data_IF_279881969815
#
_entry.id   IF_279881969815
#
_cell.length_a   1.000
_cell.length_b   1.000
_cell.length_c   1.000
_cell.angle_alpha   90.00
_cell.angle_beta   90.00
_cell.angle_gamma   90.00
#
_symmetry.space_group_name_H-M   'P 1'
#
loop_
_entity.id
_entity.type
_entity.pdbx_description
1 polymer ?
#
# COMPACT_ATOMS: atom_id res chain seq x y z
N UNK A 1 5.98 -16.16 -13.07
CA UNK A 1 4.42 -15.69 -12.51
C UNK A 1 4.64 -13.77 -12.82
N UNK A 2 3.74 -13.68 -13.57
CA UNK A 2 3.15 -12.84 -14.11
C UNK A 2 1.86 -11.83 -13.68
N UNK A 3 1.22 -12.59 -12.58
CA UNK A 3 -0.16 -12.14 -11.65
C UNK A 3 -0.08 -12.18 -10.37
N UNK A 4 -0.03 -11.33 -9.27
CA UNK A 4 -0.97 -11.76 -8.01
C UNK A 4 -1.89 -11.71 -7.60
N UNK A 5 -2.52 -12.38 -7.04
CA UNK A 5 -3.58 -12.28 -5.95
C UNK A 5 -3.31 -11.17 -4.83
N UNK A 6 -4.09 -10.33 -4.99
CA UNK A 6 -3.82 -9.07 -3.19
C UNK A 6 -5.18 -9.39 -2.68
N UNK A 7 -4.95 -9.34 -1.25
CA UNK A 7 -5.62 -8.76 -0.67
C UNK A 7 -5.84 -7.27 0.01
N UNK A 8 -6.96 -6.94 -0.56
CA UNK A 8 -7.11 -5.34 -0.55
C UNK A 8 -7.64 -4.31 1.00
N UNK A 9 -7.32 -3.28 1.08
CA UNK A 9 -7.68 -2.31 2.43
C UNK A 9 -8.81 -1.78 2.01
N UNK A 10 -9.77 -2.74 1.87
CA UNK A 10 -10.97 -2.14 1.45
C UNK A 10 -12.45 -2.75 1.79
N UNK A 11 -13.71 -2.75 3.06
CA UNK A 11 -14.22 -3.26 3.58
C UNK A 11 -15.48 -3.67 2.25
N UNK A 12 -15.40 -3.57 0.63
CA UNK A 12 -16.25 -4.15 -0.22
C UNK A 12 -15.24 -5.09 -0.68
N UNK A 13 -14.00 -5.85 -0.02
CA UNK A 13 -13.15 -6.79 -0.76
C UNK A 13 -13.51 -8.06 0.12
N UNK A 14 -14.50 -7.50 1.31
CA UNK A 14 -14.95 -8.87 1.91
C UNK A 14 -13.46 -9.83 2.65
N UNK A 15 -14.20 -11.10 1.95
CA UNK A 15 -13.28 -12.12 1.80
C UNK A 15 -12.77 -13.27 0.56
N UNK A 16 -12.36 -12.07 -0.59
CA UNK A 16 -11.93 -12.45 -2.00
C UNK A 16 -10.46 -11.51 -1.81
N UNK A 17 -9.56 -12.02 -2.86
CA UNK A 17 -8.52 -11.72 -3.22
C UNK A 17 -8.51 -10.95 -4.63
N UNK A 18 -7.96 -10.16 -5.35
CA UNK A 18 -8.28 -9.80 -6.53
C UNK A 18 -6.89 -9.65 -7.02
N UNK A 19 -7.09 -10.39 -8.78
CA UNK A 19 -5.55 -10.73 -9.67
C UNK A 19 -5.50 -9.52 -10.79
N UNK A 20 -4.23 -8.63 -9.77
CA UNK A 20 -3.53 -8.02 -11.05
C UNK A 20 -2.17 -8.25 -11.56
N UNK A 21 -1.97 -7.79 -12.80
CA UNK A 21 -0.85 -8.02 -13.57
C UNK A 21 0.44 -7.61 -12.84
N UNK A 22 1.91 -8.09 -12.84
CA UNK A 22 2.93 -7.52 -12.46
C UNK A 22 3.64 -6.81 -13.47
N UNK A 23 3.72 -5.50 -13.55
CA UNK A 23 4.15 -4.72 -14.60
C UNK A 23 5.75 -5.34 -14.86
N UNK A 24 6.53 -5.09 -15.90
CA UNK A 24 7.36 -5.54 -16.53
C UNK A 24 8.66 -4.65 -15.93
N UNK A 25 9.57 -5.55 -14.80
CA UNK A 25 10.78 -4.78 -14.34
C UNK A 25 10.16 -4.53 -12.39
N UNK A 26 9.04 -5.12 -12.02
CA UNK A 26 8.62 -5.31 -10.58
C UNK A 26 8.84 -6.72 -9.99
N UNK A 27 9.67 -6.88 -9.23
CA UNK A 27 9.83 -7.80 -8.58
C UNK A 27 8.77 -8.00 -7.30
N UNK A 28 8.51 -8.94 -7.24
CA UNK A 28 7.03 -8.94 -6.03
C UNK A 28 7.01 -10.63 -5.38
N UNK A 29 6.93 -11.15 -4.29
CA UNK A 29 6.81 -12.11 -3.61
C UNK A 29 5.71 -12.40 -2.95
N UNK A 30 5.61 -13.33 -2.26
CA UNK A 30 4.29 -13.72 -1.37
C UNK A 30 4.52 -12.91 -0.37
N UNK A 31 3.19 -12.16 0.20
CA UNK A 31 3.50 -11.17 1.51
C UNK A 31 4.05 -10.00 1.26
N UNK A 32 4.08 -9.72 0.07
CA UNK A 32 4.51 -8.30 -0.31
C UNK A 32 3.40 -7.15 -0.23
N UNK A 33 3.77 -5.74 0.29
CA UNK A 33 2.56 -4.78 0.46
C UNK A 33 2.89 -3.99 -0.66
N UNK A 34 1.92 -3.79 -1.04
CA UNK A 34 1.42 -3.15 -2.78
C UNK A 34 0.74 -1.88 -3.24
N UNK A 35 0.85 -1.30 -4.07
CA UNK A 35 -0.66 -0.07 -4.12
C UNK A 35 -1.16 -0.80 -5.83
N UNK A 36 -2.50 -1.14 -5.57
CA UNK A 36 -3.18 -1.73 -6.19
C UNK A 36 -4.17 -0.55 -6.29
N UNK A 37 -4.68 -0.74 -7.42
CA UNK A 37 -5.77 0.50 -8.35
C UNK A 37 -7.55 -0.68 -7.63
N UNK A 38 -8.29 0.27 -7.22
CA UNK A 38 -9.45 -0.49 -7.22
C UNK A 38 -10.85 0.40 -7.00
N UNK A 39 -10.86 -0.01 -8.19
CA UNK A 39 -12.24 1.00 -8.69
C UNK A 39 -11.65 2.15 -8.92
N UNK A 40 -11.54 3.72 -8.60
CA UNK A 40 -10.97 5.05 -8.95
C UNK A 40 -10.35 5.28 -7.92
N UNK A 41 -9.89 4.40 -6.87
CA UNK A 41 -9.03 4.82 -5.75
C UNK A 41 -7.94 3.33 -5.72
N UNK A 42 -6.55 4.10 -5.23
CA UNK A 42 -5.52 3.60 -4.99
C UNK A 42 -5.44 3.00 -3.37
N UNK A 43 -5.34 1.93 -3.02
CA UNK A 43 -5.41 1.33 -2.09
C UNK A 43 -4.04 0.31 -1.62
N UNK A 44 -3.51 0.00 -0.46
CA UNK A 44 -3.02 -0.56 -0.01
C UNK A 44 -3.35 -2.04 -0.41
N UNK A 45 -2.54 -2.94 -0.35
CA UNK A 45 -2.86 -4.32 -0.42
C UNK A 45 -1.81 -5.51 0.09
N UNK A 46 -2.02 -6.53 0.29
CA UNK A 46 -0.86 -7.46 0.65
C UNK A 46 -1.00 -8.88 -0.43
N UNK A 47 0.11 -9.00 -0.97
CA UNK A 47 -0.12 -10.49 -2.16
C UNK A 47 0.17 -11.42 -1.18
N UNK A 48 -1.32 -12.08 -1.45
CA UNK A 48 -1.10 -13.64 -0.95
C UNK A 48 -1.05 -15.02 -2.13
N UNK A 49 -0.87 -15.14 -3.22
CA UNK A 49 -0.71 -15.50 -4.01
C UNK A 49 0.18 -14.88 -5.50
N UNK A 50 0.83 -15.84 -6.37
CA UNK A 50 1.54 -15.46 -7.26
C UNK A 50 1.26 -16.28 -8.85
N UNK A 51 0.89 -16.14 -9.60
CA UNK A 51 0.47 -17.20 -10.67
C UNK A 51 0.79 -16.74 -12.17
N UNK A 52 0.68 -17.55 -12.91
CA UNK A 52 1.66 -17.45 -14.32
C UNK A 52 0.17 -17.13 -14.90
N UNK A 53 -0.86 -17.32 -14.78
CA UNK A 53 -2.31 -16.93 -15.34
C UNK A 53 -3.33 -16.07 -14.54
N UNK A 54 -3.63 -15.17 -15.13
CA UNK A 54 -4.66 -14.18 -14.60
C UNK A 54 -5.74 -15.20 -14.00
N UNK A 55 -6.57 -15.01 -12.94
CA UNK A 55 -8.01 -15.42 -12.65
C UNK A 55 -9.34 -14.73 -13.28
N UNK A 56 -9.20 -13.93 -14.14
CA UNK A 56 -10.07 -13.24 -14.67
C UNK A 56 -9.38 -12.29 -16.03
N UNK A 57 -10.47 -12.33 -17.33
CA UNK A 57 -9.75 -12.17 -18.72
C UNK A 57 -9.33 -10.83 -18.48
N UNK A 58 -9.95 -10.04 -17.68
CA UNK A 58 -8.89 -8.31 -17.44
C UNK A 58 -8.59 -8.01 -16.10
N UNK A 59 -7.42 -7.91 -16.37
CA UNK A 59 -6.65 -7.32 -15.40
C UNK A 59 -5.72 -5.95 -15.18
N UNK A 60 -5.93 -5.59 -13.64
CA UNK A 60 -5.49 -3.97 -13.62
C UNK A 60 -3.79 -4.37 -13.33
N UNK A 61 -2.85 -3.20 -13.57
CA UNK A 61 -1.77 -3.93 -12.82
C UNK A 61 -0.78 -3.21 -11.97
N UNK A 62 -0.70 -3.65 -10.63
CA UNK A 62 0.35 -3.35 -9.92
C UNK A 62 1.08 -2.11 -10.05
N UNK A 63 0.86 -0.85 -8.55
CA UNK A 63 0.90 0.26 -9.19
C UNK A 63 2.36 0.00 -8.54
N UNK A 64 3.08 -0.32 -7.76
CA UNK A 64 4.45 -0.48 -6.90
C UNK A 64 4.00 -1.05 -5.39
N UNK A 65 5.31 -1.76 -4.85
CA UNK A 65 5.72 -1.83 -4.30
C UNK A 65 5.55 -0.80 -2.93
N UNK A 66 5.24 -0.82 -1.64
CA UNK A 66 5.28 -0.44 -0.82
C UNK A 66 6.36 -0.87 0.07
N UNK A 67 6.72 -1.36 0.64
CA UNK A 67 8.18 -2.14 1.07
C UNK A 67 9.33 -3.13 0.44
N UNK A 68 10.10 -2.74 0.65
CA UNK A 68 11.25 -3.50 0.15
C UNK A 68 11.25 -4.67 -0.11
N UNK A 69 10.84 -5.30 1.37
CA UNK A 69 10.53 -6.79 1.43
C UNK A 69 9.17 -7.32 2.10
N UNK A 70 9.07 -8.72 1.84
CA UNK A 70 7.72 -9.05 2.27
C UNK A 70 7.39 -8.96 3.40
N UNK A 71 6.14 -8.05 4.22
CA UNK A 71 5.76 -7.67 5.55
C UNK A 71 5.71 -9.41 5.97
N UNK A 72 4.57 -9.87 5.38
CA UNK A 72 4.41 -11.43 5.65
C UNK A 72 5.40 -12.13 5.33
N UNK A 73 5.06 -13.64 6.23
CA UNK A 73 6.23 -14.78 5.44
C UNK A 73 4.60 -15.49 5.18
N UNK A 74 5.22 -16.45 4.52
CA UNK A 74 4.20 -17.70 3.72
C UNK A 74 3.24 -18.40 5.51
N UNK A 75 4.00 -19.14 6.24
CA UNK A 75 2.96 -19.14 6.96
C UNK A 75 2.09 -18.03 8.00
N UNK A 76 2.81 -16.69 7.65
CA UNK A 76 1.14 -15.69 7.99
C UNK A 76 0.40 -15.26 7.31
N UNK A 77 0.45 -16.10 5.73
CA UNK A 77 0.02 -15.76 4.59
C UNK A 77 -1.45 -16.96 4.76
N UNK A 78 -0.48 -18.31 5.24
CA UNK A 78 -1.60 -19.56 5.55
C UNK A 78 -2.70 -18.90 6.35
N UNK A 79 -1.89 -18.29 8.04
CA UNK A 79 -2.64 -18.18 9.06
C UNK A 79 -3.87 -16.94 8.88
N UNK A 80 -3.13 -15.97 7.89
CA UNK A 80 -4.62 -14.97 7.58
C UNK A 80 -5.63 -15.58 7.02
N UNK A 81 -5.09 -16.36 5.65
CA UNK A 81 -6.17 -16.85 5.07
C UNK A 81 -7.15 -18.14 6.53
N UNK A 82 -6.56 -18.93 6.91
CA UNK A 82 -7.16 -19.91 7.84
C UNK A 82 -8.14 -18.84 9.02
N UNK A 83 -7.68 -17.78 9.20
CA UNK A 83 -9.05 -16.64 10.03
C UNK A 83 -10.18 -16.96 9.39
N UNK A 84 -9.35 -16.00 8.17
CA UNK A 84 -10.48 -15.50 7.35
C UNK A 84 -12.00 -16.66 6.90
N UNK A 85 -11.35 -17.80 6.77
CA UNK A 85 -12.32 -18.68 6.61
C UNK A 85 -12.77 -19.31 7.82
N UNK A 86 -12.14 -19.77 8.96
CA UNK A 86 -12.84 -19.99 9.92
C UNK A 86 -13.62 -19.41 10.72
N UNK A 87 -13.62 -18.13 11.01
CA UNK A 87 -14.05 -16.66 11.46
C UNK A 87 -15.06 -15.86 10.66
N UNK A 88 -14.84 -16.15 10.05
CA UNK A 88 -16.07 -15.67 8.35
C UNK A 88 -15.41 -14.24 8.27
N UNK A 89 -14.43 -13.23 8.80
CA UNK A 89 -13.76 -12.57 8.68
C UNK A 89 -13.47 -11.86 7.46
N UNK A 90 -13.48 -10.59 7.49
CA UNK A 90 -12.71 -9.96 5.92
C UNK A 90 -11.06 -10.57 5.83
N UNK A 91 -10.73 -10.92 4.84
CA UNK A 91 -9.18 -11.28 4.45
C UNK A 91 -8.36 -10.19 4.86
N UNK A 92 -8.21 -8.88 4.47
CA UNK A 92 -7.77 -7.95 5.04
C UNK A 92 -7.31 -7.86 6.17
N UNK A 93 -8.79 -7.76 7.07
CA UNK A 93 -8.51 -7.61 8.14
C UNK A 93 -8.07 -8.76 8.93
N UNK A 94 -8.03 -10.07 9.12
CA UNK A 94 -7.29 -11.03 9.36
C UNK A 94 -5.61 -10.76 9.05
N UNK A 95 -5.47 -10.14 8.09
CA UNK A 95 -3.95 -10.04 7.35
C UNK A 95 -2.91 -9.25 8.63
N UNK A 96 -4.09 -7.81 8.87
CA UNK A 96 -3.76 -6.73 9.12
C UNK A 96 -3.10 -7.15 10.49
N UNK A 97 -3.41 -7.56 11.49
CA UNK A 97 -3.45 -8.70 12.61
C UNK A 97 -2.00 -8.70 12.85
N UNK A 98 -1.30 -9.02 11.69
CA UNK A 98 0.13 -9.57 11.31
C UNK A 98 0.83 -8.35 10.97
N UNK A 99 0.93 -7.41 10.82
CA UNK A 99 1.58 -6.06 10.00
C UNK A 99 1.71 -5.31 11.06
N UNK A 100 2.75 -4.67 10.55
CA UNK A 100 3.72 -3.51 11.74
C UNK A 100 2.06 -1.75 12.06
N UNK A 101 2.60 -1.82 13.38
CA UNK A 101 1.58 -0.62 13.35
C UNK A 101 1.57 0.51 12.39
N UNK A 102 0.74 0.97 12.05
CA UNK A 102 1.03 1.93 10.90
C UNK A 102 0.40 2.14 9.99
N UNK A 103 1.01 0.95 9.45
CA UNK A 103 0.73 0.37 7.89
C UNK A 103 -0.27 1.04 7.17
N UNK A 104 -1.59 1.00 7.88
CA UNK A 104 -2.71 1.18 7.44
C UNK A 104 -2.80 2.95 7.60
N UNK A 105 -1.73 3.75 7.90
CA UNK A 105 -2.12 5.55 8.40
C UNK A 105 -1.82 5.92 7.30
N UNK A 106 -2.46 6.92 6.50
CA UNK A 106 -2.23 7.47 5.74
C UNK A 106 -0.81 8.35 6.36
N UNK A 107 0.07 8.92 5.28
CA UNK A 107 1.35 9.64 5.21
C UNK A 107 0.58 11.06 5.69
N UNK A 108 1.23 11.18 7.06
CA UNK A 108 1.09 12.84 7.52
C UNK A 108 2.37 13.69 7.16
N UNK A 109 1.97 14.87 6.43
CA UNK A 109 2.78 15.16 6.04
C UNK A 109 3.39 16.18 7.24
N UNK A 110 4.83 15.92 7.55
CA UNK A 110 5.61 16.62 8.09
C UNK A 110 5.93 18.42 7.54
N UNK A 111 5.50 19.46 8.03
CA UNK A 111 5.95 20.46 7.21
C UNK A 111 7.34 20.90 8.41
N UNK A 112 8.90 21.14 8.27
CA UNK A 112 9.69 21.33 8.89
C UNK A 112 10.23 22.89 8.35
N UNK A 113 10.84 23.65 9.00
CA UNK A 113 11.38 24.55 8.85
C UNK A 113 12.89 24.22 8.13
N UNK A 114 13.16 24.55 6.70
CA UNK A 114 14.49 25.08 6.58
C UNK A 114 15.65 25.02 7.47
N UNK A 115 16.41 24.35 7.83
CA UNK A 115 17.65 24.79 8.72
C UNK A 115 18.53 25.91 8.52
N UNK A 116 18.75 26.31 6.85
CA UNK A 116 18.68 27.50 6.63
C UNK A 116 18.12 28.08 5.81
N UNK A 117 17.66 29.47 6.66
CA UNK A 117 16.82 30.61 6.13
C UNK A 117 17.54 30.86 4.43
N UNK A 118 17.18 30.86 3.80
CA UNK A 118 17.60 31.57 2.59
C UNK A 118 17.43 33.13 3.35
N UNK A 119 18.52 34.34 2.88
CA UNK A 119 18.85 35.56 3.39
C UNK A 119 17.19 36.46 3.30
N UNK A 120 16.31 36.49 3.92
CA UNK A 120 15.04 36.96 3.18
C UNK A 120 14.54 38.38 2.47
N UNK A 121 14.33 37.87 1.15
CA UNK A 121 14.36 38.87 0.15
C UNK A 121 13.26 40.77 0.54
N UNK A 122 13.71 41.15 1.39
CA UNK A 122 13.21 42.28 2.41
C UNK A 122 13.35 42.72 1.23
N UNK A 123 13.33 43.14 0.01
CA UNK A 123 13.13 44.25 -1.54
C UNK A 123 11.58 44.41 -1.38
N UNK A 124 10.55 43.77 -0.76
CA UNK A 124 9.05 43.81 -1.62
C UNK A 124 8.45 44.19 -0.53
N UNK A 125 8.83 44.19 0.79
CA UNK A 125 8.26 44.87 2.23
C UNK A 125 8.43 46.82 2.08
N UNK A 126 7.42 47.33 2.74
CA UNK A 126 7.22 48.06 2.53
C UNK A 126 8.41 48.93 3.75
N UNK A 127 8.15 50.20 4.23
CA UNK A 127 9.50 50.51 5.07
C UNK A 127 8.97 50.38 6.39
N UNK A 128 8.02 50.47 6.50
CA UNK A 128 7.51 50.78 8.14
C UNK A 128 7.41 48.52 8.30
N UNK A 129 6.79 47.82 7.83
CA UNK A 129 7.57 45.98 7.57
C UNK A 129 8.35 45.86 7.99
N UNK A 130 9.45 46.72 7.28
CA UNK A 130 10.96 46.76 7.90
C UNK A 130 11.86 46.63 9.12
N UNK A 131 10.97 47.48 9.94
CA UNK A 131 11.26 47.66 11.49
C UNK A 131 10.50 47.29 12.80
N UNK A 132 9.95 46.12 12.71
CA UNK A 132 9.45 44.99 13.29
C UNK A 132 10.43 43.90 13.49
#
# INVERSE_FOLDING_TARGET
MGYAEVSVNSPVAQRRTFSYAIPSGLSIDVGQAVWVPFGDKLLQGIVLELSDYPAVEETREIVGVIEPYPLLSPPHVLLAQWISEHYLSPLFDAVALMLPPGFERKAVTFISSPSTLPEPDLSSFSPEQRQV
#
